data_IF_858447387074
#
_entry.id   IF_858447387074
#
_cell.length_a   1.000
_cell.length_b   1.000
_cell.length_c   1.000
_cell.angle_alpha   90.00
_cell.angle_beta   90.00
_cell.angle_gamma   90.00
#
_symmetry.space_group_name_H-M   'P 1'
#
loop_
_entity.id
_entity.type
_entity.pdbx_description
1 polymer ?
#
# COMPACT_ATOMS: atom_id res chain seq x y z
N UNK A 1 10.72 9.14 -5.77
CA UNK A 1 10.55 8.20 -6.74
C UNK A 1 9.64 7.34 -6.12
N UNK A 2 9.53 7.52 -4.64
CA UNK A 2 8.29 6.82 -3.94
C UNK A 2 7.25 6.49 -3.98
N UNK A 3 6.50 7.54 -4.21
CA UNK A 3 5.22 6.97 -4.82
C UNK A 3 4.64 6.88 -5.77
N UNK A 4 5.65 6.99 -7.24
CA UNK A 4 5.15 6.29 -8.23
C UNK A 4 5.08 4.61 -8.60
N UNK A 5 6.53 4.31 -7.64
CA UNK A 5 6.29 2.70 -7.32
C UNK A 5 5.43 2.15 -6.91
N UNK A 6 4.78 3.17 -5.41
CA UNK A 6 3.83 2.20 -4.43
C UNK A 6 2.53 2.25 -4.94
N UNK A 7 2.09 3.02 -6.22
CA UNK A 7 0.92 3.14 -6.93
C UNK A 7 1.20 2.36 -8.06
N UNK A 8 2.28 2.07 -8.49
CA UNK A 8 2.40 1.24 -9.45
C UNK A 8 2.58 -0.49 -9.74
N UNK A 9 2.94 -0.38 -8.02
CA UNK A 9 2.70 -1.99 -7.04
C UNK A 9 1.15 -2.13 -6.84
N UNK A 10 0.20 -1.04 -6.33
CA UNK A 10 -1.09 -0.96 -5.60
C UNK A 10 -1.89 -1.56 -6.95
N UNK A 11 -1.42 -0.91 -8.13
CA UNK A 11 -2.36 -1.43 -8.46
C UNK A 11 -2.39 -2.75 -10.01
N UNK A 12 -0.96 -3.43 -9.30
CA UNK A 12 -1.58 -4.87 -9.72
C UNK A 12 -1.93 -5.35 -8.73
N UNK A 13 -2.50 -5.26 -7.23
CA UNK A 13 -2.77 -5.66 -6.35
C UNK A 13 -4.81 -5.13 -6.32
N UNK A 14 -4.84 -4.38 -6.38
CA UNK A 14 -5.99 -3.64 -6.48
C UNK A 14 -6.80 -2.99 -8.00
N UNK A 15 -7.75 -3.03 -8.06
CA UNK A 15 -8.53 -1.86 -8.89
C UNK A 15 -7.98 -1.08 -9.09
N UNK A 16 -7.80 0.94 -9.60
CA UNK A 16 -7.37 1.58 -9.37
C UNK A 16 -8.06 2.43 -8.26
N UNK A 17 -9.48 2.41 -8.46
CA UNK A 17 -10.24 3.14 -7.35
C UNK A 17 -9.86 2.86 -6.12
N UNK A 18 -9.49 1.66 -5.82
CA UNK A 18 -9.30 0.73 -4.47
C UNK A 18 -7.66 1.11 -4.19
N UNK A 19 -6.93 1.16 -5.19
CA UNK A 19 -5.70 1.67 -4.82
C UNK A 19 -5.66 2.95 -4.39
N UNK A 20 -6.54 4.03 -4.95
CA UNK A 20 -6.73 5.57 -4.55
C UNK A 20 -6.81 4.93 -2.82
N UNK A 21 -7.96 4.48 -2.71
CA UNK A 21 -9.07 4.61 -1.52
C UNK A 21 -8.07 3.70 -0.30
N UNK A 22 -7.12 2.70 -0.67
CA UNK A 22 -5.88 2.29 0.19
C UNK A 22 -5.11 3.34 0.66
N UNK A 23 -4.38 4.33 -0.22
CA UNK A 23 -3.71 5.03 0.33
C UNK A 23 -3.88 6.05 1.45
N UNK A 24 -5.09 6.22 1.55
CA UNK A 24 -6.13 7.55 2.97
C UNK A 24 -6.89 6.40 3.87
N UNK A 25 -6.81 5.12 3.65
CA UNK A 25 -7.46 4.47 4.09
C UNK A 25 -6.56 3.85 4.95
N UNK A 26 -7.04 2.99 6.36
CA UNK A 26 -6.10 2.73 7.35
C UNK A 26 -5.84 1.24 6.96
N UNK A 27 -4.61 0.84 7.08
CA UNK A 27 -4.14 -0.55 6.62
C UNK A 27 -3.51 -1.10 7.80
N UNK A 28 -4.07 -2.46 8.22
CA UNK A 28 -3.50 -3.25 9.04
C UNK A 28 -2.01 -3.66 9.28
N UNK A 29 -1.57 -4.33 8.25
CA UNK A 29 0.13 -4.34 7.79
C UNK A 29 0.81 -2.97 8.34
N UNK A 30 0.25 -1.88 8.48
CA UNK A 30 1.25 -1.07 8.66
C UNK A 30 0.42 -0.06 10.26
N UNK A 31 0.44 -0.72 11.32
CA UNK A 31 -0.43 -0.46 12.21
C UNK A 31 -1.27 0.42 12.20
N UNK A 32 -2.09 0.15 11.35
CA UNK A 32 -3.38 0.65 11.28
C UNK A 32 -3.30 2.08 10.91
N UNK A 33 -2.00 2.59 10.52
CA UNK A 33 -1.99 4.18 9.61
C UNK A 33 -2.36 3.90 8.43
N UNK A 34 -2.18 4.92 7.85
CA UNK A 34 -2.86 5.55 6.34
C UNK A 34 -1.59 5.41 5.63
N UNK A 35 -1.15 4.46 4.41
CA UNK A 35 -0.37 4.77 3.64
C UNK A 35 0.42 5.26 3.25
N UNK A 36 -0.23 7.01 3.20
CA UNK A 36 0.31 7.77 3.07
C UNK A 36 1.22 8.54 3.89
N UNK A 37 0.64 8.71 5.53
CA UNK A 37 1.66 9.21 6.45
C UNK A 37 2.94 8.31 6.63
N UNK A 38 2.80 7.47 6.40
CA UNK A 38 3.86 6.21 6.52
C UNK A 38 4.41 6.15 5.13
N UNK A 39 4.08 6.56 4.05
CA UNK A 39 4.92 7.24 2.96
C UNK A 39 6.01 8.43 3.43
N UNK A 40 5.52 9.40 3.90
CA UNK A 40 6.16 10.48 4.37
C UNK A 40 7.25 10.34 5.21
N UNK A 41 6.54 9.83 6.54
CA UNK A 41 7.54 9.16 7.52
C UNK A 41 8.82 8.47 7.76
N UNK A 42 8.65 7.32 7.02
CA UNK A 42 9.45 5.92 6.93
C UNK A 42 9.51 5.32 5.02
N UNK A 43 8.94 6.07 4.14
CA UNK A 43 9.72 6.00 2.97
C UNK A 43 8.37 4.77 2.20
N UNK A 44 8.73 4.42 0.89
CA UNK A 44 7.90 3.50 0.34
C UNK A 44 8.14 2.07 0.93
N UNK A 45 9.37 1.80 1.42
CA UNK A 45 9.54 0.19 2.11
C UNK A 45 8.78 -0.45 2.61
N UNK A 46 8.24 -0.03 3.22
CA UNK A 46 6.99 -0.75 4.00
C UNK A 46 5.56 -0.93 3.76
N UNK A 47 5.60 0.27 3.05
CA UNK A 47 4.06 -0.05 1.71
C UNK A 47 4.07 -0.86 0.80
N UNK A 48 5.44 -1.24 0.13
CA UNK A 48 5.50 -2.40 -0.58
C UNK A 48 5.42 -3.38 -0.34
N UNK A 49 6.04 -3.89 0.87
CA UNK A 49 5.42 -5.04 1.77
C UNK A 49 4.56 -5.23 2.13
N UNK A 50 3.64 -4.11 2.81
CA UNK A 50 2.25 -4.49 3.03
C UNK A 50 1.34 -5.20 1.03
N UNK A 51 1.86 -4.33 0.33
CA UNK A 51 1.52 -5.29 -0.88
C UNK A 51 1.49 -6.00 -1.14
N UNK A 52 3.01 -6.40 -0.82
CA UNK A 52 3.11 -7.78 -0.84
C UNK A 52 2.39 -8.66 -0.56
N UNK A 53 2.57 -8.34 1.13
CA UNK A 53 1.63 -9.57 2.05
C UNK A 53 -0.08 -9.67 1.55
N UNK A 54 -0.63 -8.74 1.63
CA UNK A 54 -1.84 -8.21 0.84
C UNK A 54 -2.06 -9.50 -0.76
N UNK A 55 -1.44 -9.00 -1.48
CA UNK A 55 -1.05 -10.09 -2.44
C UNK A 55 -0.95 -11.39 -2.49
N UNK A 56 0.04 -12.19 -1.57
CA UNK A 56 0.18 -13.34 -0.85
C UNK A 56 -0.85 -13.83 -0.04
N UNK A 57 -1.82 -13.07 0.33
CA UNK A 57 -2.83 -13.42 1.41
C UNK A 57 -4.44 -13.95 0.33
N UNK A 58 -4.36 -13.29 -0.76
CA UNK A 58 -5.40 -13.41 -1.79
C UNK A 58 -5.18 -14.72 -2.54
N UNK A 59 -4.69 -16.19 -2.33
CA UNK A 59 -4.86 -17.48 -2.39
C UNK A 59 -5.03 -18.08 -1.37
N UNK A 60 -5.67 -17.67 -0.47
CA UNK A 60 -6.26 -18.66 0.71
C UNK A 60 -7.51 -18.60 0.49
#
# INVERSE_FOLDING_TARGET
MDLHDVLTRALQVFQPRTAMDWLVGNEPFLDHARPIDVLVARGSAPLLEALRGIDSGGYA
#
